data_IF_748229531275
#
_entry.id   IF_748229531275
#
_cell.length_a   1.000
_cell.length_b   1.000
_cell.length_c   1.000
_cell.angle_alpha   90.00
_cell.angle_beta   90.00
_cell.angle_gamma   90.00
#
_symmetry.space_group_name_H-M   'P 1'
#
loop_
_entity.id
_entity.type
_entity.pdbx_description
1 polymer ?
#
# COMPACT_ATOMS: atom_id res chain seq x y z
N UNK A 1 -8.68 22.81 -17.25
CA UNK A 1 -7.84 22.55 -15.94
C UNK A 1 -7.68 21.38 -15.78
N UNK A 2 -5.90 21.07 -14.97
CA UNK A 2 -5.50 19.60 -15.32
C UNK A 2 -6.54 19.46 -13.77
N UNK A 3 -6.84 17.84 -13.62
CA UNK A 3 -7.42 17.05 -12.76
C UNK A 3 -6.88 16.47 -11.95
N UNK A 4 -6.98 16.77 -10.38
CA UNK A 4 -5.59 16.42 -9.53
C UNK A 4 -5.59 14.58 -9.75
N UNK A 5 -4.71 13.63 -9.72
CA UNK A 5 -4.61 12.27 -10.11
C UNK A 5 -5.32 12.04 -8.73
N UNK A 6 -6.34 11.27 -8.06
CA UNK A 6 -6.65 10.08 -7.04
C UNK A 6 -5.67 8.85 -7.07
N UNK A 7 -5.33 8.11 -5.69
CA UNK A 7 -4.34 7.46 -5.53
C UNK A 7 -5.15 6.97 -4.81
N UNK A 8 -5.37 5.42 -4.28
CA UNK A 8 -5.99 4.52 -3.41
C UNK A 8 -4.69 3.95 -3.12
N UNK A 9 -4.97 4.25 -1.76
CA UNK A 9 -3.81 4.10 -0.44
C UNK A 9 -4.54 2.36 0.36
N UNK A 10 -4.17 1.63 0.28
CA UNK A 10 -4.78 0.36 0.66
C UNK A 10 -4.09 -0.41 1.92
N UNK A 11 -4.60 -0.57 2.93
CA UNK A 11 -4.34 -1.36 4.34
C UNK A 11 -4.82 -2.76 4.46
N UNK A 12 -4.11 -3.77 4.31
CA UNK A 12 -4.97 -4.74 5.00
C UNK A 12 -4.51 -5.08 6.84
N UNK A 13 -4.81 -6.88 6.68
CA UNK A 13 -5.55 -6.56 8.12
C UNK A 13 -4.19 -6.34 9.01
N UNK A 14 -5.02 -6.06 9.94
CA UNK A 14 -4.26 -5.69 11.93
C UNK A 14 -3.49 -3.86 11.66
N UNK A 15 -3.73 -3.42 10.45
CA UNK A 15 -3.11 -2.29 10.11
C UNK A 15 -3.98 -1.16 10.78
N UNK A 16 -5.14 -1.60 11.13
CA UNK A 16 -6.07 -0.95 12.40
C UNK A 16 -5.86 -0.51 13.50
N UNK A 17 -4.45 -1.67 14.43
CA UNK A 17 -3.85 -1.90 15.52
C UNK A 17 -2.68 -1.25 15.55
N UNK A 18 -2.24 -0.36 14.42
CA UNK A 18 -0.96 0.04 14.50
C UNK A 18 -1.03 1.04 16.18
N UNK A 19 0.53 0.85 16.13
CA UNK A 19 0.59 1.74 17.78
C UNK A 19 0.26 0.76 19.45
N UNK A 20 -0.41 0.03 19.00
CA UNK A 20 -0.51 -0.86 19.93
C UNK A 20 -0.21 -2.45 19.73
N UNK A 21 0.56 -2.74 18.39
CA UNK A 21 1.15 -4.40 18.18
C UNK A 21 2.19 -3.90 17.76
N UNK A 22 3.08 -4.93 18.60
CA UNK A 22 4.33 -4.99 18.17
C UNK A 22 5.22 -3.53 18.38
N UNK A 23 5.23 -2.39 19.20
CA UNK A 23 5.69 -1.27 18.50
C UNK A 23 7.22 -1.50 18.29
N UNK A 24 8.03 -2.48 18.85
CA UNK A 24 9.48 -2.68 18.69
C UNK A 24 9.68 -3.25 16.98
N UNK A 25 8.44 -3.49 16.60
CA UNK A 25 8.77 -3.34 14.82
C UNK A 25 8.18 -2.82 14.06
N UNK A 26 6.67 -1.82 14.52
CA UNK A 26 5.97 -1.52 13.92
C UNK A 26 6.28 0.07 14.12
N UNK A 27 6.96 0.40 15.25
CA UNK A 27 6.80 1.67 15.70
C UNK A 27 5.51 2.30 16.95
N UNK A 28 5.66 3.18 17.03
CA UNK A 28 4.36 3.75 17.88
C UNK A 28 3.14 4.84 17.37
N UNK A 29 3.60 4.84 15.92
CA UNK A 29 2.53 5.94 14.84
C UNK A 29 0.98 4.73 14.83
N UNK A 30 -0.05 5.17 14.73
CA UNK A 30 -0.90 4.95 14.66
C UNK A 30 -1.49 4.69 13.21
N UNK A 31 -2.74 4.12 12.80
CA UNK A 31 -3.60 3.83 11.46
C UNK A 31 -3.68 5.80 10.78
N UNK A 32 -4.37 6.56 12.27
CA UNK A 32 -4.36 8.12 11.65
C UNK A 32 -3.49 8.89 11.50
N UNK A 33 -2.13 8.35 11.81
CA UNK A 33 -0.59 9.07 11.73
C UNK A 33 -0.11 9.19 10.59
N UNK A 34 -0.42 7.63 10.24
CA UNK A 34 -0.33 6.90 8.09
C UNK A 34 -1.37 7.60 7.59
N UNK A 35 -2.59 7.62 7.64
CA UNK A 35 -3.14 8.46 7.28
C UNK A 35 -3.15 10.33 7.12
N UNK A 36 -2.69 10.85 8.08
CA UNK A 36 -2.44 12.18 8.01
C UNK A 36 -0.88 11.92 7.13
N UNK A 37 0.04 11.32 7.58
CA UNK A 37 1.31 11.10 6.54
C UNK A 37 1.13 11.00 4.52
N UNK A 38 0.07 10.19 4.67
CA UNK A 38 -0.25 10.34 3.16
C UNK A 38 -1.02 11.64 2.53
N UNK A 39 -1.79 11.67 3.39
CA UNK A 39 -2.23 13.38 2.77
C UNK A 39 -1.52 14.18 2.92
N UNK A 40 -0.30 14.61 3.72
CA UNK A 40 0.69 15.80 3.51
C UNK A 40 1.22 14.96 2.25
N UNK A 41 1.81 13.85 2.14
CA UNK A 41 3.17 13.63 1.19
C UNK A 41 2.23 13.45 -0.46
N UNK A 42 0.90 13.54 -0.07
CA UNK A 42 0.37 13.40 -1.44
C UNK A 42 0.54 14.92 -2.22
N UNK A 43 -0.33 15.60 -0.83
CA UNK A 43 -0.04 17.46 -1.73
C UNK A 43 0.61 17.73 -2.16
N UNK A 44 2.11 17.36 -1.74
CA UNK A 44 3.52 17.61 -1.93
C UNK A 44 4.05 17.62 -3.21
N UNK A 45 3.10 16.33 -3.78
CA UNK A 45 3.37 15.73 -4.71
C UNK A 45 2.18 15.98 -5.99
N UNK A 46 1.05 16.92 -5.37
CA UNK A 46 0.07 16.93 -6.64
C UNK A 46 -1.04 15.97 -6.66
N UNK A 47 -0.77 14.84 -5.81
CA UNK A 47 -1.90 13.87 -5.88
C UNK A 47 -3.05 13.71 -4.54
N UNK A 48 -4.03 13.63 -5.27
CA UNK A 48 -4.87 13.49 -4.07
C UNK A 48 -5.08 11.62 -3.26
N UNK A 49 -5.34 11.27 -2.39
CA UNK A 49 -5.25 10.33 -1.58
C UNK A 49 -6.72 9.83 -1.02
N UNK A 50 -7.03 8.79 -1.22
CA UNK A 50 -7.79 7.84 -0.46
C UNK A 50 -7.76 6.83 0.76
N UNK A 51 -7.84 6.57 1.65
CA UNK A 51 -6.66 5.88 2.61
C UNK A 51 -8.08 5.11 3.15
N UNK A 52 -7.85 3.59 2.58
CA UNK A 52 -8.70 2.29 3.13
C UNK A 52 -8.29 1.29 3.87
N UNK A 53 -8.66 0.55 5.06
CA UNK A 53 -8.65 -0.62 6.16
C UNK A 53 -9.17 -1.04 5.65
N UNK A 54 -9.25 -2.59 5.72
CA UNK A 54 -9.56 -3.69 6.21
C UNK A 54 -8.70 -5.02 6.46
N UNK A 55 -9.76 -5.98 7.14
CA UNK A 55 -9.41 -7.21 7.70
C UNK A 55 -9.89 -8.18 6.48
N UNK A 56 -10.65 -8.16 6.22
CA UNK A 56 -11.46 -9.15 4.88
C UNK A 56 -10.50 -8.79 3.55
N UNK A 57 -10.38 -10.02 3.15
CA UNK A 57 -9.88 -10.64 1.99
C UNK A 57 -10.95 -10.32 0.89
N UNK A 58 -11.79 -10.81 1.02
CA UNK A 58 -12.84 -10.19 -0.03
C UNK A 58 -13.37 -8.54 -0.25
N UNK A 59 -12.91 -8.05 0.75
CA UNK A 59 -13.14 -6.53 0.65
C UNK A 59 -11.53 -5.95 0.08
N UNK A 60 -10.43 -6.66 0.33
CA UNK A 60 -9.33 -5.78 -0.60
C UNK A 60 -9.73 -6.07 -1.84
N UNK A 61 -10.28 -7.43 -2.23
CA UNK A 61 -10.15 -7.43 -3.77
C UNK A 61 -11.20 -6.74 -4.24
N UNK A 62 -12.25 -6.58 -3.76
CA UNK A 62 -13.18 -5.80 -4.78
C UNK A 62 -12.84 -3.76 -4.56
N UNK A 63 -11.78 -4.15 -3.61
CA UNK A 63 -11.07 -2.44 -3.80
C UNK A 63 -10.37 -2.34 -5.02
N UNK A 64 -9.67 -3.75 -4.96
CA UNK A 64 -8.47 -3.73 -6.18
C UNK A 64 -9.45 -4.11 -8.04
N UNK A 65 -10.40 -4.50 -7.54
CA UNK A 65 -11.14 -4.39 -9.03
C UNK A 65 -11.27 -3.08 -9.15
N UNK A 66 -12.32 -2.23 -7.81
CA UNK A 66 -12.76 -0.87 -8.24
C UNK A 66 -11.44 0.06 -9.23
N UNK A 67 -9.86 -0.67 -8.68
CA UNK A 67 -9.11 0.37 -9.11
C UNK A 67 -8.38 0.16 -10.75
N UNK A 68 -8.74 -1.51 -10.42
CA UNK A 68 -9.01 -1.89 -11.62
C UNK A 68 -9.50 -0.90 -13.16
N UNK A 69 -10.97 -1.38 -12.80
CA UNK A 69 -11.86 -0.88 -13.43
C UNK A 69 -12.02 0.71 -14.43
N UNK A 70 -11.35 1.60 -12.91
CA UNK A 70 -11.04 3.06 -13.10
C UNK A 70 -9.61 3.48 -13.40
N UNK A 71 -8.75 2.67 -13.27
CA UNK A 71 -7.13 2.99 -13.76
C UNK A 71 -6.65 3.69 -13.02
N UNK A 72 -6.84 3.55 -11.66
CA UNK A 72 -6.42 3.92 -10.87
C UNK A 72 -5.06 3.85 -9.72
N UNK A 73 -4.21 4.63 -9.69
CA UNK A 73 -2.85 4.19 -8.95
C UNK A 73 -3.01 3.47 -7.31
N UNK A 74 -2.53 2.22 -6.79
CA UNK A 74 -2.65 2.04 -5.51
C UNK A 74 -1.19 2.28 -5.22
N UNK A 75 -1.38 2.28 -3.85
CA UNK A 75 -0.22 2.00 -2.70
C UNK A 75 -1.18 0.85 -1.74
N UNK A 76 -0.12 -0.05 -2.05
CA UNK A 76 -0.82 -1.66 -1.42
C UNK A 76 0.04 -1.99 -0.18
N UNK A 77 -0.13 -2.37 1.11
CA UNK A 77 -0.08 -3.12 2.62
C UNK A 77 -0.77 -4.00 2.06
N UNK A 78 -0.33 -5.01 1.57
CA UNK A 78 -1.41 -6.38 1.99
C UNK A 78 -1.07 -7.07 3.64
N UNK A 79 -0.36 -6.23 4.24
CA UNK A 79 0.25 -7.32 5.63
C UNK A 79 0.33 -8.59 5.52
N UNK A 80 0.09 -9.65 6.37
CA UNK A 80 -0.11 -11.12 5.91
C UNK A 80 -0.51 -11.30 4.51
N UNK A 81 -1.43 -11.26 3.66
CA UNK A 81 -1.48 -11.63 2.14
C UNK A 81 -0.87 -11.82 1.70
N UNK A 82 0.26 -10.79 1.41
CA UNK A 82 1.03 -10.41 0.56
C UNK A 82 2.07 -12.02 0.45
N UNK A 83 2.39 -12.81 1.89
CA UNK A 83 3.22 -13.76 1.93
C UNK A 83 1.89 -15.35 1.52
N UNK A 84 0.81 -15.24 1.13
CA UNK A 84 -0.18 -15.90 1.01
C UNK A 84 -1.12 -16.26 -0.24
N UNK A 85 -1.63 -15.00 -0.38
CA UNK A 85 -3.03 -14.98 -0.84
C UNK A 85 -3.08 -14.87 -2.04
N UNK A 86 -2.92 -15.62 -2.90
CA UNK A 86 -3.05 -15.88 -4.56
C UNK A 86 -4.05 -15.00 -4.99
N UNK A 87 -5.21 -15.22 -4.46
CA UNK A 87 -6.23 -14.26 -4.75
C UNK A 87 -6.15 -12.72 -4.73
N UNK A 88 -5.58 -12.70 -4.16
CA UNK A 88 -5.18 -10.89 -3.64
C UNK A 88 -4.28 -10.63 -5.13
N UNK A 89 -3.12 -11.26 -5.23
CA UNK A 89 -1.99 -11.63 -6.12
C UNK A 89 -2.88 -11.28 -7.17
N UNK A 90 -3.61 -12.49 -7.71
CA UNK A 90 -4.49 -11.91 -9.30
C UNK A 90 -5.35 -11.36 -9.29
N UNK A 91 -5.88 -10.62 -8.25
CA UNK A 91 -6.72 -9.03 -8.19
C UNK A 91 -5.51 -7.87 -8.65
N UNK A 92 -4.09 -7.86 -8.03
CA UNK A 92 -3.25 -6.87 -8.34
C UNK A 92 -2.66 -7.45 -9.77
N UNK A 93 -2.42 -8.39 -10.17
CA UNK A 93 -2.49 -8.59 -12.07
C UNK A 93 -3.47 -7.58 -12.69
N UNK A 94 -4.82 -7.32 -12.17
CA UNK A 94 -5.46 -6.81 -13.25
C UNK A 94 -5.50 -5.23 -13.15
N UNK A 95 -4.52 -4.88 -12.37
CA UNK A 95 -4.24 -3.00 -12.60
C UNK A 95 -3.48 -2.84 -13.44
N UNK A 96 -3.87 -1.60 -14.02
CA UNK A 96 -3.26 -1.40 -15.63
C UNK A 96 -2.78 -0.19 -14.84
N UNK A 97 -3.08 0.71 -13.81
CA UNK A 97 -1.95 2.08 -13.16
C UNK A 97 -0.90 1.71 -12.97
N UNK A 98 -0.11 1.69 -11.71
CA UNK A 98 0.83 1.53 -11.01
C UNK A 98 0.66 1.33 -10.11
N UNK A 99 0.99 0.19 -9.21
CA UNK A 99 0.82 -0.37 -8.05
C UNK A 99 2.14 -0.64 -7.71
N UNK A 100 2.09 0.07 -6.31
CA UNK A 100 3.41 -0.26 -5.32
C UNK A 100 3.03 -1.10 -3.89
N UNK A 101 3.84 -1.83 -3.72
CA UNK A 101 3.50 -2.87 -2.71
C UNK A 101 4.82 -2.29 -1.36
N UNK A 102 4.25 -1.96 -0.54
CA UNK A 102 4.85 -0.88 0.46
C UNK A 102 4.45 -2.20 1.51
N UNK A 103 5.40 -1.66 2.67
CA UNK A 103 5.26 -2.34 3.97
C UNK A 103 6.27 -1.29 5.09
N UNK A 104 5.48 -1.54 6.09
CA UNK A 104 6.22 -0.34 7.45
C UNK A 104 7.67 -1.15 8.03
N UNK A 105 7.50 -2.74 7.93
CA UNK A 105 8.90 -3.17 8.42
C UNK A 105 9.29 -4.06 7.48
N UNK A 106 10.87 -3.88 7.82
CA UNK A 106 11.85 -5.06 6.54
C UNK A 106 11.10 -6.73 6.86
N UNK A 107 10.52 -6.87 5.99
CA UNK A 107 10.24 -8.67 5.68
C UNK A 107 10.81 -9.71 6.40
N UNK A 108 12.08 -8.86 5.26
CA UNK A 108 13.35 -10.21 5.50
C UNK A 108 13.85 -9.88 6.65
N UNK A 109 13.93 -9.07 7.57
CA UNK A 109 14.61 -9.42 8.61
C UNK A 109 13.59 -10.16 9.95
N UNK A 110 12.84 -10.55 9.48
CA UNK A 110 11.47 -11.00 10.20
C UNK A 110 11.46 -12.83 10.00
N UNK A 111 10.26 -13.50 10.83
CA UNK A 111 10.15 -14.99 10.33
C UNK A 111 10.44 -15.23 8.47
N UNK A 112 10.53 -16.83 8.60
CA UNK A 112 10.85 -17.31 7.48
C UNK A 112 9.81 -16.71 6.11
N UNK A 113 8.61 -17.33 7.11
CA UNK A 113 7.41 -17.56 6.02
C UNK A 113 6.91 -15.41 5.57
N UNK A 114 7.59 -14.93 6.33
CA UNK A 114 7.48 -13.26 5.85
C UNK A 114 8.97 -13.23 4.32
N UNK A 115 9.78 -13.90 4.38
CA UNK A 115 10.38 -13.41 2.85
C UNK A 115 10.20 -13.77 1.87
N UNK A 116 9.29 -14.31 1.09
CA UNK A 116 8.38 -14.41 0.13
C UNK A 116 7.05 -13.21 0.08
N UNK A 117 7.26 -12.64 -0.61
CA UNK A 117 5.96 -12.25 -1.51
C UNK A 117 5.13 -12.40 -2.92
N UNK A 118 3.78 -12.86 -2.82
CA UNK A 118 3.44 -13.41 -4.06
C UNK A 118 2.86 -12.44 -4.79
N UNK A 119 2.62 -11.01 -4.09
CA UNK A 119 2.62 -10.11 -4.73
C UNK A 119 3.54 -8.98 -5.50
N UNK A 120 4.67 -9.13 -4.99
CA UNK A 120 5.70 -8.24 -5.60
C UNK A 120 5.95 -8.33 -7.28
N UNK A 121 5.86 -9.84 -7.65
CA UNK A 121 6.23 -10.43 -9.18
C UNK A 121 5.03 -9.41 -9.97
N UNK A 122 4.22 -8.78 -9.27
CA UNK A 122 2.48 -8.32 -10.48
C UNK A 122 2.72 -7.10 -10.03
N UNK A 123 3.66 -6.58 -9.11
CA UNK A 123 3.54 -5.03 -8.04
C UNK A 123 4.54 -4.58 -9.43
N UNK A 124 4.63 -2.83 -9.53
CA UNK A 124 5.70 -2.12 -10.43
C UNK A 124 6.58 -1.87 -9.36
N UNK A 125 6.84 -1.70 -8.56
CA UNK A 125 7.83 -2.12 -7.41
C UNK A 125 7.40 -1.89 -6.42
N UNK A 126 8.16 -2.20 -4.84
CA UNK A 126 8.01 -2.26 -3.77
C UNK A 126 8.75 -1.37 -2.53
N UNK A 127 8.48 -1.23 -1.98
CA UNK A 127 9.40 -0.07 -0.71
C UNK A 127 9.05 -0.69 0.77
N UNK A 128 10.23 -1.15 1.36
CA UNK A 128 9.83 -2.01 2.60
C UNK A 128 10.83 -1.69 3.71
N UNK A 129 10.30 -1.45 5.08
CA UNK A 129 11.43 -1.18 6.15
C UNK A 129 11.50 0.12 6.69
N UNK A 130 11.00 1.19 6.04
CA UNK A 130 11.20 2.50 6.14
C UNK A 130 9.47 3.11 7.00
N UNK A 131 9.56 2.39 7.72
CA UNK A 131 8.14 2.77 8.75
C UNK A 131 6.60 4.21 7.81
N UNK A 132 6.55 4.78 8.29
CA UNK A 132 5.91 5.81 7.58
C UNK A 132 6.08 5.99 5.97
N UNK A 133 7.37 6.30 5.77
CA UNK A 133 8.55 6.76 5.11
C UNK A 133 8.19 5.60 3.95
N UNK A 134 7.94 4.88 4.24
CA UNK A 134 8.18 3.59 3.35
C UNK A 134 6.42 4.22 2.44
N UNK A 135 5.47 4.76 2.88
CA UNK A 135 4.13 5.27 2.24
C UNK A 135 4.45 6.80 1.16
N UNK A 136 5.58 7.46 2.55
CA UNK A 136 5.66 8.83 1.55
C UNK A 136 6.50 8.50 0.22
N UNK A 137 7.37 7.64 0.31
CA UNK A 137 8.17 7.71 -1.05
C UNK A 137 7.38 6.50 -2.19
N UNK A 138 6.43 5.57 -1.57
CA UNK A 138 5.18 5.08 -2.88
C UNK A 138 4.70 6.37 -3.46
N UNK A 139 4.28 7.39 -2.51
CA UNK A 139 3.28 8.21 -3.43
C UNK A 139 4.14 9.20 -4.07
N UNK A 140 5.40 9.64 -3.59
CA UNK A 140 6.34 9.89 -4.77
C UNK A 140 6.61 9.25 -6.09
N UNK A 141 6.86 8.01 -5.91
CA UNK A 141 7.24 7.06 -6.70
C UNK A 141 6.31 7.41 -8.03
N UNK A 142 5.04 7.14 -7.10
CA UNK A 142 3.41 6.89 -8.09
C UNK A 142 3.67 8.60 -9.22
N UNK A 143 3.67 9.50 -8.27
CA UNK A 143 3.60 10.88 -9.16
C UNK A 143 4.49 11.10 -10.17
N UNK A 144 6.22 9.96 -9.82
CA UNK A 144 6.84 10.40 -11.10
C UNK A 144 6.44 9.27 -12.33
N UNK A 145 6.20 8.37 -11.81
CA UNK A 145 5.58 6.77 -12.82
C UNK A 145 3.85 8.03 -14.07
N UNK A 146 3.23 8.78 -13.33
CA UNK A 146 2.25 9.36 -13.61
C UNK A 146 2.37 10.28 -15.05
N UNK A 147 3.72 10.97 -14.65
CA UNK A 147 5.07 12.18 -15.51
C UNK A 147 5.68 11.25 -16.79
N UNK A 148 5.35 10.46 -17.11
CA UNK A 148 5.78 9.48 -18.41
C UNK A 148 4.97 9.13 -19.12
#
# INVERSE_FOLDING_TARGET
>A
MRRVPNVLVLNGPNLNRLGSREPEVYGHATHDDLVAACRQAAAEVGLAVEVRQTNDEAELIAWLHEAADTSTPVVLNPAAFTHYSYSVRDACAMLTAPLIEVHLSNPAAREDFRHTSVVSGVATGTIAGLGLDSYRLALRAVAALLDR
#
